data_IF_856851064079
#
_entry.id   IF_856851064079
#
_cell.length_a   1.000
_cell.length_b   1.000
_cell.length_c   1.000
_cell.angle_alpha   90.00
_cell.angle_beta   90.00
_cell.angle_gamma   90.00
#
_symmetry.space_group_name_H-M   'P 1'
#
loop_
_entity.id
_entity.type
_entity.pdbx_description
1 polymer ?
#
# COMPACT_ATOMS: atom_id res chain seq x y z
N UNK A 1 44.09 36.33 17.19
CA UNK A 1 43.59 35.43 18.17
C UNK A 1 41.76 35.57 17.84
N UNK A 2 41.76 34.04 17.31
CA UNK A 2 40.30 33.20 17.70
C UNK A 2 40.51 32.36 16.35
N UNK A 3 39.61 31.15 17.10
CA UNK A 3 39.85 30.03 16.71
C UNK A 3 39.57 29.31 15.17
N UNK A 4 39.63 27.73 15.02
CA UNK A 4 39.46 27.53 13.20
C UNK A 4 38.08 27.00 13.63
N UNK A 5 37.24 26.99 12.20
CA UNK A 5 36.19 26.52 12.16
C UNK A 5 36.19 24.84 12.10
N UNK A 6 35.77 24.18 13.05
CA UNK A 6 35.46 22.81 13.59
C UNK A 6 34.58 21.72 12.22
N UNK A 7 35.82 20.85 11.69
CA UNK A 7 34.84 20.44 10.19
C UNK A 7 33.89 19.39 11.11
N UNK A 8 34.42 18.97 12.12
CA UNK A 8 32.98 17.99 12.86
C UNK A 8 32.09 18.34 12.60
N UNK A 9 31.78 18.94 12.67
CA UNK A 9 29.95 19.83 12.71
C UNK A 9 28.98 19.34 11.62
N UNK A 10 30.36 19.59 9.90
CA UNK A 10 29.18 18.87 8.80
C UNK A 10 29.20 18.00 8.48
N UNK A 11 29.42 16.59 9.46
CA UNK A 11 29.47 15.00 9.06
C UNK A 11 28.40 14.74 9.84
N UNK A 12 27.34 15.36 10.39
CA UNK A 12 26.36 14.81 11.01
C UNK A 12 25.15 14.65 9.94
N UNK A 13 25.38 15.15 8.48
CA UNK A 13 23.76 14.97 7.92
C UNK A 13 23.60 14.35 6.95
N UNK A 14 24.83 13.31 6.14
CA UNK A 14 25.09 12.20 5.20
C UNK A 14 24.10 10.92 5.06
N UNK A 15 23.22 10.94 6.08
CA UNK A 15 22.98 9.51 6.72
C UNK A 15 21.28 9.61 6.14
N UNK A 16 20.78 10.39 5.81
CA UNK A 16 19.29 10.87 5.34
C UNK A 16 18.62 10.88 4.29
N UNK A 17 19.12 11.20 3.01
CA UNK A 17 18.83 11.50 1.88
C UNK A 17 18.61 10.61 0.93
N UNK A 18 18.98 9.13 0.96
CA UNK A 18 18.90 8.29 -0.17
C UNK A 18 18.11 7.63 -1.13
N UNK A 19 17.09 7.35 0.00
CA UNK A 19 15.80 6.99 -0.98
C UNK A 19 14.76 7.68 -1.54
N UNK A 20 14.58 9.04 -1.40
CA UNK A 20 13.75 9.48 -2.04
C UNK A 20 14.82 10.73 -2.93
N UNK A 21 16.04 10.93 -3.05
CA UNK A 21 16.45 11.20 -4.11
C UNK A 21 16.80 10.06 -5.57
N UNK A 22 16.75 8.63 -4.99
CA UNK A 22 16.98 7.96 -6.04
C UNK A 22 15.63 7.42 -6.93
N UNK A 23 14.41 7.37 -6.44
CA UNK A 23 13.22 7.84 -6.32
C UNK A 23 13.17 8.63 -7.34
N UNK A 24 13.62 10.17 -6.94
CA UNK A 24 13.05 11.65 -7.58
C UNK A 24 13.80 11.46 -9.25
N UNK A 25 15.42 10.85 -8.63
CA UNK A 25 16.08 10.60 -10.29
C UNK A 25 15.32 8.99 -11.02
N UNK A 26 15.08 8.52 -10.58
CA UNK A 26 13.88 7.27 -11.87
C UNK A 26 13.29 8.30 -12.30
N UNK A 27 11.88 8.95 -11.44
CA UNK A 27 10.62 9.54 -11.61
C UNK A 27 11.07 10.75 -13.26
N UNK A 28 12.39 11.44 -12.77
CA UNK A 28 12.87 12.31 -13.30
C UNK A 28 13.58 12.16 -14.54
N UNK A 29 14.15 10.53 -14.37
CA UNK A 29 14.31 10.17 -16.39
C UNK A 29 13.42 9.43 -17.41
N UNK A 30 12.26 9.25 -16.23
CA UNK A 30 11.08 8.18 -17.06
C UNK A 30 9.75 8.75 -17.06
N UNK A 31 9.76 10.26 -17.31
CA UNK A 31 8.70 10.82 -16.50
C UNK A 31 7.19 10.87 -17.38
N UNK A 32 7.36 10.76 -19.07
CA UNK A 32 6.24 10.43 -20.09
C UNK A 32 5.26 9.15 -19.53
N UNK A 33 6.25 7.89 -19.17
CA UNK A 33 5.95 6.41 -19.08
C UNK A 33 5.16 6.25 -17.63
N UNK A 34 5.67 7.02 -16.88
CA UNK A 34 5.43 6.69 -15.08
C UNK A 34 4.01 7.94 -15.40
N UNK A 35 4.02 8.98 -15.75
CA UNK A 35 2.98 9.48 -16.26
C UNK A 35 1.53 8.62 -16.72
N UNK A 36 2.02 7.74 -17.75
CA UNK A 36 0.47 7.53 -18.46
C UNK A 36 0.28 6.13 -17.69
N UNK A 37 1.36 5.76 -16.70
CA UNK A 37 0.70 3.85 -15.70
C UNK A 37 0.15 4.94 -14.78
N UNK A 38 0.47 5.87 -14.01
CA UNK A 38 -0.20 6.45 -12.72
C UNK A 38 -1.25 7.25 -13.26
N UNK A 39 -1.67 7.72 -13.99
CA UNK A 39 -2.68 7.82 -15.25
C UNK A 39 -4.09 7.06 -15.06
N UNK A 40 -3.54 5.81 -15.52
CA UNK A 40 -4.42 4.71 -15.93
C UNK A 40 -4.57 4.08 -14.53
N UNK A 41 -4.06 4.45 -13.13
CA UNK A 41 -4.29 3.93 -12.11
C UNK A 41 -4.81 4.81 -11.23
N UNK A 42 -5.10 6.35 -11.50
CA UNK A 42 -5.98 7.02 -11.00
C UNK A 42 -7.25 7.27 -11.75
N UNK A 43 -7.31 6.95 -12.79
CA UNK A 43 -8.68 6.76 -13.73
C UNK A 43 -9.23 5.74 -13.29
N UNK A 44 -8.77 4.28 -13.14
CA UNK A 44 -8.88 2.95 -12.70
C UNK A 44 -9.80 3.20 -11.14
N UNK A 45 -9.20 3.67 -10.62
CA UNK A 45 -9.36 4.22 -8.97
C UNK A 45 -10.72 5.35 -9.17
N UNK A 46 -10.93 6.40 -10.06
CA UNK A 46 -11.93 7.12 -10.44
C UNK A 46 -13.07 6.18 -10.79
N UNK A 47 -13.08 5.25 -11.38
CA UNK A 47 -14.20 4.45 -12.10
C UNK A 47 -14.74 3.56 -10.75
N UNK A 48 -13.79 3.03 -9.98
CA UNK A 48 -13.72 2.47 -8.80
C UNK A 48 -14.82 3.26 -7.49
N UNK A 49 -14.71 4.51 -7.55
CA UNK A 49 -15.40 5.06 -6.83
C UNK A 49 -16.50 5.36 -7.19
N UNK A 50 -16.84 5.41 -8.41
CA UNK A 50 -17.98 6.24 -9.33
C UNK A 50 -18.69 5.01 -9.22
N UNK A 51 -18.60 3.70 -9.28
CA UNK A 51 -19.27 2.42 -9.32
C UNK A 51 -20.53 2.59 -9.06
N UNK A 52 -20.25 2.56 -7.51
CA UNK A 52 -21.80 2.47 -6.56
C UNK A 52 -22.67 3.40 -6.75
N UNK A 53 -22.16 4.94 -7.16
CA UNK A 53 -23.42 6.15 -7.21
C UNK A 53 -23.79 5.59 -8.91
N UNK A 54 -23.28 5.18 -9.92
CA UNK A 54 -24.12 5.03 -11.22
C UNK A 54 -25.05 3.52 -11.22
N UNK A 55 -24.07 2.53 -10.28
CA UNK A 55 -24.93 0.96 -9.99
C UNK A 55 -26.39 1.79 -9.07
N UNK A 56 -26.23 2.46 -8.05
CA UNK A 56 -27.61 3.73 -7.63
C UNK A 56 -28.12 3.99 -8.78
N UNK A 57 -27.82 4.24 -10.00
CA UNK A 57 -28.66 5.52 -10.80
C UNK A 57 -29.64 4.33 -11.32
N UNK A 58 -28.69 3.42 -11.81
CA UNK A 58 -29.33 2.35 -12.38
C UNK A 58 -30.58 1.11 -11.75
N UNK A 59 -30.01 1.11 -10.37
CA UNK A 59 -31.81 0.45 -9.43
C UNK A 59 -32.66 1.27 -9.38
N UNK A 60 -32.29 2.46 -9.51
CA UNK A 60 -33.70 3.74 -9.32
C UNK A 60 -34.04 3.71 -11.05
N UNK A 61 -33.29 3.61 -12.05
CA UNK A 61 -33.86 3.15 -13.40
C UNK A 61 -34.74 1.53 -13.36
N UNK A 62 -34.12 0.90 -13.11
CA UNK A 62 -34.84 -0.32 -12.90
C UNK A 62 -35.89 -0.24 -12.38
N UNK A 63 -36.30 0.28 -11.03
CA UNK A 63 -37.38 0.25 -10.34
C UNK A 63 -38.80 1.23 -11.24
N UNK A 64 -38.15 2.32 -11.71
CA UNK A 64 -38.88 2.81 -12.54
C UNK A 64 -39.34 2.55 -13.79
N UNK A 65 -38.57 0.92 -14.16
CA UNK A 65 -38.81 0.60 -15.42
C UNK A 65 -38.00 0.79 -16.41
N UNK A 66 -37.33 2.34 -16.74
CA UNK A 66 -36.85 2.92 -17.63
C UNK A 66 -35.42 1.57 -18.05
N UNK A 67 -35.56 0.85 -19.32
CA UNK A 67 -34.60 0.12 -19.34
C UNK A 67 -33.87 1.03 -19.80
N UNK A 68 -33.87 1.86 -20.57
CA UNK A 68 -32.79 2.73 -21.89
C UNK A 68 -31.72 3.23 -20.08
N UNK A 69 -31.81 3.93 -18.94
CA UNK A 69 -31.21 4.00 -18.44
C UNK A 69 -30.81 3.11 -17.50
N UNK A 70 -31.48 2.12 -17.22
CA UNK A 70 -30.75 1.15 -16.64
C UNK A 70 -29.52 -0.04 -17.36
N UNK A 71 -29.71 0.08 -18.56
CA UNK A 71 -28.58 -0.57 -19.33
C UNK A 71 -27.63 0.31 -20.09
N UNK A 72 -27.32 1.56 -19.44
CA UNK A 72 -26.52 2.65 -19.80
C UNK A 72 -25.22 2.23 -18.96
N UNK A 73 -25.43 1.71 -17.55
CA UNK A 73 -25.14 0.99 -16.35
C UNK A 73 -23.86 -0.13 -16.97
N UNK A 74 -24.43 -0.67 -17.87
CA UNK A 74 -23.59 -1.73 -18.76
C UNK A 74 -22.18 -1.41 -19.51
N UNK A 75 -22.52 -0.10 -19.82
CA UNK A 75 -21.23 1.31 -20.28
C UNK A 75 -20.12 1.42 -19.48
N UNK A 76 -20.98 1.78 -18.47
CA UNK A 76 -19.77 1.97 -17.22
C UNK A 76 -19.34 1.04 -16.53
N UNK A 77 -19.89 -0.88 -16.48
CA UNK A 77 -19.11 -1.87 -16.11
C UNK A 77 -18.05 -1.99 -17.46
N UNK A 78 -18.56 -1.71 -18.36
CA UNK A 78 -17.37 -1.99 -19.54
C UNK A 78 -16.25 -1.30 -20.01
N UNK A 79 -16.34 0.12 -19.46
CA UNK A 79 -15.25 0.81 -19.23
C UNK A 79 -14.48 0.58 -18.34
N UNK A 80 -14.94 0.42 -17.01
CA UNK A 80 -13.88 -0.23 -16.10
C UNK A 80 -13.09 -1.35 -16.34
N UNK A 81 -13.66 -2.42 -17.22
CA UNK A 81 -12.91 -3.82 -17.60
C UNK A 81 -11.98 -3.10 -18.68
N UNK A 82 -12.19 -2.21 -19.68
CA UNK A 82 -11.37 -1.70 -20.60
C UNK A 82 -10.12 -0.62 -19.96
N UNK A 83 -10.58 -0.35 -19.31
CA UNK A 83 -9.61 0.67 -18.44
C UNK A 83 -8.41 0.00 -17.55
N UNK A 84 -9.36 -1.14 -16.87
CA UNK A 84 -8.32 -1.96 -16.01
C UNK A 84 -7.90 -2.98 -17.02
N UNK A 85 -7.55 -3.26 -17.91
CA UNK A 85 -7.44 -4.15 -19.21
C UNK A 85 -6.37 -3.29 -19.96
N UNK A 86 -6.23 -2.03 -20.16
CA UNK A 86 -5.23 -1.06 -20.88
C UNK A 86 -4.12 -0.42 -19.40
N UNK A 87 -4.73 -0.45 -18.35
CA UNK A 87 -3.96 -0.52 -17.14
C UNK A 87 -2.90 -1.37 -17.07
N UNK A 88 -3.20 -3.00 -16.68
CA UNK A 88 -2.82 -4.08 -16.83
C UNK A 88 -1.64 -4.27 -17.68
N UNK A 89 -2.03 -3.72 -19.25
CA UNK A 89 -1.35 -4.17 -19.81
C UNK A 89 -0.07 -3.30 -20.45
N UNK A 90 -0.45 -1.70 -20.21
CA UNK A 90 0.32 -0.44 -20.27
C UNK A 90 1.27 -0.81 -19.51
N UNK A 91 1.07 -0.59 -18.17
CA UNK A 91 1.89 -1.28 -16.57
C UNK A 91 3.16 -2.36 -17.04
N UNK A 92 2.91 -3.57 -17.24
CA UNK A 92 3.60 -4.77 -17.60
C UNK A 92 4.65 -4.23 -18.62
N UNK A 93 3.86 -3.35 -19.85
CA UNK A 93 5.05 -3.25 -20.96
C UNK A 93 6.02 -2.03 -20.66
N UNK A 94 5.80 -0.93 -19.62
CA UNK A 94 6.51 0.41 -19.41
C UNK A 94 7.25 -0.68 -18.24
N UNK A 95 6.82 -1.32 -17.18
CA UNK A 95 7.72 -1.35 -16.06
C UNK A 95 8.75 -2.46 -16.62
N UNK A 96 8.60 -3.33 -17.66
CA UNK A 96 9.50 -5.08 -17.94
C UNK A 96 10.57 -3.56 -19.18
N UNK A 97 10.22 -2.60 -19.99
CA UNK A 97 11.26 -1.86 -20.63
C UNK A 97 11.37 -0.78 -19.86
N UNK A 98 11.63 -0.57 -18.38
CA UNK A 98 12.52 0.85 -17.63
C UNK A 98 13.47 -0.34 -17.00
N UNK A 99 12.73 -1.77 -16.23
CA UNK A 99 13.97 -2.94 -15.91
C UNK A 99 14.72 -3.27 -16.89
N UNK A 100 14.78 -3.44 -18.72
CA UNK A 100 15.77 -3.61 -19.09
C UNK A 100 16.65 -2.39 -19.56
N UNK A 101 16.33 -1.12 -19.33
CA UNK A 101 17.03 -0.69 -19.43
C UNK A 101 17.60 -0.34 -18.25
N UNK A 102 16.75 -0.36 -17.53
CA UNK A 102 18.24 0.05 -15.86
C UNK A 102 19.37 -1.26 -15.81
N UNK A 103 18.80 -2.95 -16.04
CA UNK A 103 19.46 -3.60 -16.01
C UNK A 103 20.70 -3.36 -16.87
N UNK A 104 20.53 -3.63 -18.20
CA UNK A 104 21.78 -2.51 -19.01
C UNK A 104 22.79 -1.42 -18.41
N UNK A 105 22.65 -0.63 -17.92
CA UNK A 105 23.23 0.86 -17.65
C UNK A 105 23.95 0.14 -16.95
N UNK A 106 23.27 -0.61 -15.40
CA UNK A 106 24.12 -1.26 -14.18
C UNK A 106 24.99 -1.99 -14.92
N UNK A 107 24.67 -2.94 -16.24
CA UNK A 107 26.14 -4.05 -16.27
C UNK A 107 26.97 -3.06 -16.59
N UNK A 108 26.61 -2.08 -17.77
CA UNK A 108 27.71 -0.85 -18.54
C UNK A 108 28.60 -0.77 -17.81
N UNK A 109 27.90 -0.18 -16.64
CA UNK A 109 28.30 0.88 -15.62
C UNK A 109 29.94 0.22 -14.77
N UNK A 110 29.37 -1.22 -14.97
CA UNK A 110 30.37 -1.75 -13.67
C UNK A 110 30.96 -2.73 -14.69
N UNK A 111 31.02 -3.03 -15.65
CA UNK A 111 32.28 -3.45 -16.44
C UNK A 111 33.36 -2.39 -16.86
N UNK A 112 33.00 -0.96 -16.51
CA UNK A 112 33.51 0.43 -16.76
C UNK A 112 35.08 0.08 -15.36
N UNK A 113 33.82 0.14 -14.39
CA UNK A 113 34.68 0.13 -13.13
C UNK A 113 35.24 -0.94 -12.53
N UNK A 114 35.61 -2.14 -13.10
CA UNK A 114 36.53 -2.97 -13.06
C UNK A 114 35.93 -4.13 -11.82
N UNK A 115 34.64 -4.34 -11.35
CA UNK A 115 34.71 -4.80 -10.24
C UNK A 115 34.36 -6.20 -10.02
N UNK A 116 33.92 -6.90 -9.15
CA UNK A 116 34.01 -8.41 -9.34
C UNK A 116 32.71 -8.62 -9.48
N UNK A 117 32.07 -9.82 -10.56
CA UNK A 117 30.70 -10.20 -10.77
C UNK A 117 30.10 -10.30 -9.85
N UNK A 118 30.13 -10.48 -8.62
CA UNK A 118 28.89 -10.59 -7.70
C UNK A 118 28.09 -9.73 -7.34
N UNK A 119 29.28 -8.30 -6.57
CA UNK A 119 28.55 -7.37 -6.22
C UNK A 119 27.65 -6.92 -7.54
N UNK A 120 27.54 -6.89 -8.81
CA UNK A 120 26.91 -6.32 -9.91
C UNK A 120 25.90 -6.87 -10.20
N UNK A 121 25.75 -8.56 -9.49
CA UNK A 121 24.76 -9.29 -9.67
C UNK A 121 23.38 -9.04 -8.57
N UNK A 122 24.58 -8.70 -7.50
CA UNK A 122 23.51 -8.40 -6.59
C UNK A 122 22.61 -6.72 -6.90
N UNK A 123 22.94 -5.83 -7.39
CA UNK A 123 22.65 -4.51 -7.77
C UNK A 123 21.27 -4.92 -8.75
N UNK A 124 21.86 -5.51 -9.57
CA UNK A 124 20.40 -5.45 -10.66
C UNK A 124 19.20 -6.55 -9.87
N UNK A 125 19.51 -7.52 -8.84
CA UNK A 125 18.17 -8.00 -8.26
C UNK A 125 18.03 -6.60 -7.73
N UNK A 126 18.93 -5.80 -6.80
CA UNK A 126 17.83 -5.13 -6.11
C UNK A 126 16.96 -3.70 -7.13
N UNK A 127 17.84 -3.37 -8.34
CA UNK A 127 16.86 -2.58 -9.15
C UNK A 127 15.66 -3.18 -9.49
N UNK A 128 15.80 -4.72 -9.80
CA UNK A 128 14.33 -5.16 -10.26
C UNK A 128 13.23 -5.54 -9.08
N UNK A 129 13.72 -5.99 -8.06
CA UNK A 129 12.72 -5.68 -6.59
C UNK A 129 12.37 -4.08 -6.61
N UNK A 130 12.76 -3.38 -6.92
CA UNK A 130 13.05 -1.92 -7.07
C UNK A 130 11.01 -2.22 -7.86
N UNK A 131 11.77 -2.62 -9.32
CA UNK A 131 10.90 -1.69 -10.17
C UNK A 131 9.19 -3.15 -10.30
N UNK A 132 9.03 -4.38 -9.75
CA UNK A 132 8.29 -5.03 -9.40
C UNK A 132 7.72 -4.30 -8.26
N UNK A 133 7.86 -3.59 -7.24
CA UNK A 133 7.45 -3.01 -6.68
C UNK A 133 6.48 -1.68 -7.11
N UNK A 134 7.34 -1.75 -8.23
CA UNK A 134 5.83 0.43 -8.57
C UNK A 134 5.12 -0.47 -9.37
N UNK A 135 5.41 -1.85 -9.79
CA UNK A 135 4.66 -2.55 -11.14
C UNK A 135 3.16 -3.19 -10.53
N UNK A 136 3.48 -3.35 -9.20
CA UNK A 136 2.74 -4.33 -8.28
C UNK A 136 2.28 -3.95 -7.52
N UNK A 137 3.14 -3.28 -6.42
CA UNK A 137 2.43 -2.65 -4.50
C UNK A 137 1.98 -1.49 -4.73
N UNK A 138 2.31 -0.42 -5.77
CA UNK A 138 2.47 0.58 -5.67
C UNK A 138 0.61 1.00 -6.12
N UNK A 139 0.10 -0.02 -7.42
CA UNK A 139 -1.42 0.33 -7.73
C UNK A 139 -2.44 -0.27 -6.53
N UNK A 140 -1.81 -0.96 -5.98
CA UNK A 140 -2.63 -1.98 -4.90
C UNK A 140 -2.71 -0.87 -3.73
N UNK A 141 -1.20 0.14 -2.98
CA UNK A 141 -1.60 0.75 -2.20
C UNK A 141 -2.20 2.09 -2.78
N UNK A 142 -2.21 2.52 -3.66
CA UNK A 142 -3.03 3.26 -4.56
C UNK A 142 -4.72 3.25 -4.25
N UNK A 143 -4.63 1.79 -4.45
CA UNK A 143 -6.27 1.69 -4.66
C UNK A 143 -7.03 1.56 -3.23
N UNK A 144 -6.34 0.58 -2.31
CA UNK A 144 -6.80 0.81 -0.96
C UNK A 144 -6.64 2.14 -0.27
N UNK A 145 -5.87 3.10 -0.74
CA UNK A 145 -5.77 4.82 -0.18
C UNK A 145 -7.43 5.44 -1.03
N UNK A 146 -7.73 5.02 -2.33
CA UNK A 146 -8.17 5.91 -2.88
C UNK A 146 -9.95 5.07 -2.29
N UNK A 147 -9.78 3.88 -2.15
CA UNK A 147 -10.74 3.45 -1.44
C UNK A 147 -11.43 4.11 -0.23
N UNK A 148 -10.29 3.52 1.02
CA UNK A 148 -10.68 4.23 2.08
C UNK A 148 -11.06 5.94 2.67
N UNK A 149 -9.88 6.88 1.48
CA UNK A 149 -10.52 8.23 1.92
C UNK A 149 -11.39 8.64 0.88
N UNK A 150 -11.52 7.94 -0.14
CA UNK A 150 -12.67 8.14 -1.53
C UNK A 150 -14.08 7.67 -1.03
N UNK A 151 -13.87 6.63 -0.29
CA UNK A 151 -15.35 5.97 0.21
C UNK A 151 -15.65 7.21 1.21
N UNK A 152 -15.22 7.65 1.89
CA UNK A 152 -15.41 8.61 3.63
C UNK A 152 -15.63 9.24 2.61
N UNK A 153 -15.18 10.24 1.86
CA UNK A 153 -15.39 11.46 1.23
C UNK A 153 -16.71 11.40 -0.07
N UNK A 154 -17.01 10.56 -0.60
CA UNK A 154 -18.46 10.08 -1.14
C UNK A 154 -19.50 10.05 -0.33
N UNK A 155 -19.30 9.15 0.60
CA UNK A 155 -20.12 9.23 1.90
C UNK A 155 -20.61 10.63 2.49
N UNK A 156 -19.83 11.64 2.89
CA UNK A 156 -19.52 12.72 3.33
C UNK A 156 -20.81 13.58 1.85
N UNK A 157 -20.49 13.65 0.72
CA UNK A 157 -21.32 13.89 -0.33
C UNK A 157 -22.14 13.62 -0.80
N UNK A 158 -22.54 12.49 -0.34
CA UNK A 158 -24.32 11.90 -0.42
C UNK A 158 -25.06 11.41 1.25
N UNK A 159 -24.31 11.62 2.03
CA UNK A 159 -25.19 11.24 3.37
C UNK A 159 -24.08 11.76 4.41
N UNK A 160 -24.27 13.58 4.49
CA UNK A 160 -22.92 13.73 5.55
C UNK A 160 -22.97 13.80 6.86
N UNK A 161 -23.69 13.31 7.42
CA UNK A 161 -23.76 12.37 8.79
C UNK A 161 -22.91 10.61 8.78
N UNK A 162 -23.38 10.06 7.74
CA UNK A 162 -22.56 8.64 7.84
C UNK A 162 -21.64 9.23 7.28
N UNK A 163 -20.66 10.15 6.50
CA UNK A 163 -19.61 10.26 6.01
C UNK A 163 -18.61 10.96 7.35
N UNK A 164 -19.45 12.13 7.73
CA UNK A 164 -18.64 12.82 9.25
C UNK A 164 -18.19 11.22 10.29
N UNK A 165 -19.09 10.69 10.58
CA UNK A 165 -18.71 9.49 11.29
C UNK A 165 -18.10 8.37 10.46
N UNK A 166 -17.82 8.49 9.61
CA UNK A 166 -16.85 7.31 8.80
C UNK A 166 -15.12 7.76 9.11
N UNK A 167 -15.33 9.87 8.85
CA UNK A 167 -14.28 10.46 9.16
C UNK A 167 -13.89 10.28 10.44
N UNK A 168 -14.34 10.38 11.55
CA UNK A 168 -13.95 9.62 12.87
C UNK A 168 -13.62 8.89 12.98
N UNK A 169 -14.29 7.97 12.53
CA UNK A 169 -13.62 5.95 12.50
C UNK A 169 -12.43 6.37 11.85
N UNK A 170 -12.15 6.81 11.39
CA UNK A 170 -10.81 6.72 10.47
C UNK A 170 -9.75 7.46 10.80
N UNK A 171 -10.12 8.58 11.58
CA UNK A 171 -9.03 9.85 12.45
C UNK A 171 -9.04 8.62 13.62
N UNK A 172 -9.75 7.74 14.21
CA UNK A 172 -9.39 7.19 15.23
C UNK A 172 -8.35 5.96 14.89
N UNK A 173 -8.78 5.71 13.81
CA UNK A 173 -8.26 4.71 12.87
C UNK A 173 -6.57 4.83 13.05
N UNK A 174 -6.44 5.96 12.12
CA UNK A 174 -5.05 6.76 12.10
C UNK A 174 -4.21 7.24 13.13
N UNK A 175 -5.14 7.01 14.27
CA UNK A 175 -4.24 7.74 15.32
C UNK A 175 -3.51 6.34 16.39
N UNK A 176 -4.47 5.08 16.07
CA UNK A 176 -4.71 3.89 16.89
C UNK A 176 -3.15 3.20 15.99
N UNK A 177 -3.59 3.06 14.96
CA UNK A 177 -2.25 2.13 13.86
C UNK A 177 -0.91 1.91 14.04
N UNK A 178 -0.33 3.46 14.39
CA UNK A 178 0.79 3.49 14.55
C UNK A 178 1.59 2.55 15.88
N UNK A 179 0.35 2.73 16.68
CA UNK A 179 0.88 2.21 18.09
C UNK A 179 0.55 0.80 18.28
N UNK A 180 -0.35 0.11 17.16
CA UNK A 180 -0.29 -0.82 16.96
C UNK A 180 0.45 -1.29 16.18
N UNK A 181 0.79 -1.00 15.02
CA UNK A 181 2.09 -1.55 13.85
C UNK A 181 3.31 -1.66 14.87
N UNK A 182 4.29 -0.67 15.62
CA UNK A 182 4.87 -0.71 16.30
C UNK A 182 5.26 -1.91 17.20
N UNK A 183 3.71 -2.16 17.76
CA UNK A 183 3.91 -3.41 18.66
C UNK A 183 4.08 -4.72 17.84
N UNK A 184 3.47 -4.59 16.72
CA UNK A 184 3.35 -6.10 16.40
C UNK A 184 4.89 -6.41 15.21
N UNK A 185 5.47 -5.45 15.06
CA UNK A 185 6.54 -5.03 14.05
C UNK A 185 7.60 -5.85 15.97
N UNK A 186 7.88 -5.40 16.58
CA UNK A 186 8.67 -6.22 18.07
C UNK A 186 8.24 -7.20 18.12
N UNK A 187 6.80 -8.23 17.86
CA UNK A 187 6.55 -9.61 17.83
C UNK A 187 6.87 -10.13 16.70
N UNK A 188 6.63 -9.89 15.98
CA UNK A 188 7.08 -10.25 14.09
C UNK A 188 9.06 -10.72 14.35
N UNK A 189 9.77 -9.23 14.92
CA UNK A 189 10.87 -9.02 15.28
C UNK A 189 11.77 -10.63 16.01
N UNK A 190 10.62 -10.62 17.10
CA UNK A 190 10.79 -11.83 18.43
C UNK A 190 10.78 -13.35 17.45
N UNK A 191 9.94 -13.42 16.65
CA UNK A 191 9.54 -14.81 16.16
C UNK A 191 10.53 -15.07 15.00
N UNK A 192 10.92 -13.96 14.12
CA UNK A 192 11.42 -13.93 13.08
C UNK A 192 13.19 -14.88 13.36
N UNK A 193 13.61 -13.83 14.68
CA UNK A 193 14.87 -14.32 15.23
C UNK A 193 14.94 -15.52 15.95
N UNK A 194 13.91 -15.74 16.55
CA UNK A 194 13.87 -17.11 16.51
C UNK A 194 13.81 -18.34 15.90
N UNK A 195 13.12 -18.41 14.87
CA UNK A 195 12.97 -18.97 13.13
C UNK A 195 14.57 -19.08 13.00
N UNK A 196 15.27 -17.94 12.68
CA UNK A 196 16.75 -18.18 12.19
C UNK A 196 17.63 -18.84 12.90
N UNK A 197 17.19 -19.19 14.25
CA UNK A 197 18.42 -19.76 14.74
C UNK A 197 17.71 -21.19 14.97
N UNK A 198 16.65 -21.49 14.29
CA UNK A 198 15.85 -22.83 14.19
C UNK A 198 17.03 -23.86 13.62
N UNK A 199 17.72 -23.74 12.74
CA UNK A 199 18.84 -24.41 11.69
C UNK A 199 19.59 -24.98 12.77
N UNK A 200 20.39 -23.88 13.92
CA UNK A 200 21.39 -24.47 14.20
C UNK A 200 21.22 -25.44 15.72
N UNK A 201 19.48 -25.32 15.99
CA UNK A 201 18.76 -26.84 17.00
C UNK A 201 18.69 -27.42 16.31
N UNK A 202 18.16 -27.68 15.37
CA UNK A 202 18.50 -29.02 15.17
C UNK A 202 19.27 -30.45 14.95
N UNK A 203 20.05 -30.25 15.05
CA UNK A 203 21.66 -30.89 15.00
C UNK A 203 22.22 -31.37 16.52
N UNK A 204 22.12 -30.55 17.13
CA UNK A 204 22.66 -30.54 18.66
C UNK A 204 22.08 -30.56 19.98
N UNK A 205 21.04 -30.67 20.09
CA UNK A 205 19.46 -30.11 21.05
C UNK A 205 18.91 -31.52 21.36
N UNK A 206 19.24 -31.62 22.56
CA UNK A 206 18.10 -32.43 23.73
C UNK A 206 16.57 -32.29 23.35
N UNK A 207 15.64 -33.52 23.40
CA UNK A 207 14.04 -33.23 22.75
C UNK A 207 13.47 -32.03 24.28
N UNK A 208 14.15 -31.98 25.19
CA UNK A 208 13.06 -30.97 26.08
C UNK A 208 13.57 -29.91 25.97
N UNK A 209 14.92 -29.52 25.79
CA UNK A 209 15.06 -28.00 24.99
C UNK A 209 14.28 -27.67 23.59
N UNK A 210 14.01 -28.67 22.80
CA UNK A 210 13.26 -28.47 21.42
C UNK A 210 12.08 -28.10 21.62
N UNK A 211 11.51 -28.95 22.84
CA UNK A 211 10.11 -29.05 23.32
C UNK A 211 9.86 -27.22 23.46
N UNK A 212 10.59 -26.76 24.46
CA UNK A 212 10.99 -25.18 25.22
C UNK A 212 10.79 -24.50 23.94
N UNK A 213 11.88 -24.24 23.00
CA UNK A 213 11.61 -23.84 21.82
C UNK A 213 10.69 -23.44 20.89
N UNK A 214 10.06 -24.54 20.60
CA UNK A 214 8.76 -25.09 20.22
C UNK A 214 7.45 -24.19 20.89
N UNK A 215 7.58 -24.33 22.43
CA UNK A 215 6.30 -23.87 23.13
C UNK A 215 6.51 -22.56 23.21
N UNK A 216 7.48 -21.91 22.77
CA UNK A 216 7.76 -20.04 22.86
C UNK A 216 6.96 -19.55 21.72
N UNK A 217 8.02 -19.94 20.21
CA UNK A 217 7.28 -20.20 18.99
C UNK A 217 5.81 -20.15 19.06
N UNK A 218 5.48 -21.29 19.47
CA UNK A 218 3.73 -21.06 20.01
C UNK A 218 2.89 -20.14 20.49
N UNK A 219 3.57 -19.77 21.54
CA UNK A 219 2.75 -18.60 22.19
C UNK A 219 3.23 -17.13 21.48
N UNK A 220 4.47 -17.42 20.61
CA UNK A 220 4.46 -15.86 20.12
C UNK A 220 3.42 -15.83 18.97
N UNK A 221 3.22 -16.91 18.06
CA UNK A 221 2.46 -16.73 17.48
C UNK A 221 0.74 -16.79 18.02
N UNK A 222 0.59 -17.14 18.77
CA UNK A 222 -0.40 -17.10 19.50
C UNK A 222 -0.67 -15.98 19.95
N UNK A 223 -0.14 -14.84 20.56
CA UNK A 223 0.10 -13.73 21.15
C UNK A 223 0.21 -12.69 19.83
N UNK A 224 0.53 -13.19 18.53
CA UNK A 224 0.48 -12.15 17.54
C UNK A 224 -0.83 -12.44 16.80
N UNK A 225 -1.56 -13.79 16.46
CA UNK A 225 -3.07 -13.73 16.29
C UNK A 225 -3.90 -13.25 16.80
N UNK A 226 -3.80 -13.70 18.16
CA UNK A 226 -4.82 -12.78 19.31
C UNK A 226 -5.13 -11.20 18.99
N UNK A 227 -4.34 -10.71 18.50
CA UNK A 227 -3.77 -9.25 18.36
C UNK A 227 -4.80 -8.81 17.26
N UNK A 228 -4.21 -9.61 16.38
CA UNK A 228 -5.40 -9.84 14.99
C UNK A 228 -6.25 -9.60 15.27
N UNK A 229 -6.76 -10.89 15.99
CA UNK A 229 -8.42 -11.04 15.91
C UNK A 229 -8.96 -10.27 17.11
N UNK A 230 -8.02 -8.82 17.82
CA UNK A 230 -8.18 -8.32 18.47
C UNK A 230 -9.12 -7.01 17.92
N UNK A 231 -8.02 -6.98 17.03
CA UNK A 231 -8.03 -5.56 15.70
C UNK A 231 -9.51 -5.51 15.01
N UNK A 232 -9.33 -6.90 14.59
CA UNK A 232 -10.85 -7.34 13.84
C UNK A 232 -11.75 -7.42 14.67
N UNK A 233 -12.32 -7.54 15.77
CA UNK A 233 -13.09 -7.48 16.55
C UNK A 233 -13.29 -6.09 16.59
N UNK A 234 -12.26 -4.87 16.76
CA UNK A 234 -12.79 -3.60 17.19
C UNK A 234 -13.23 -2.70 15.98
N UNK A 235 -12.47 -2.87 14.78
CA UNK A 235 -12.73 -2.67 13.43
C UNK A 235 -14.48 -3.39 13.35
N UNK A 236 -14.68 -4.37 13.35
CA UNK A 236 -15.99 -4.80 13.24
C UNK A 236 -17.08 -4.30 14.02
N UNK A 237 -16.42 -4.19 15.13
CA UNK A 237 -17.42 -2.79 15.94
C UNK A 237 -17.86 -2.08 15.79
N UNK A 238 -16.55 -1.02 15.37
CA UNK A 238 -16.42 -0.06 14.97
C UNK A 238 -17.55 0.23 13.42
N UNK A 239 -17.72 -0.62 12.54
CA UNK A 239 -18.30 -1.03 11.46
C UNK A 239 -19.97 -1.16 11.70
N UNK A 240 -20.06 -1.77 12.58
CA UNK A 240 -21.68 -2.32 13.36
C UNK A 240 -22.20 -1.05 13.49
N UNK A 241 -21.43 -0.12 14.40
CA UNK A 241 -21.60 1.06 14.34
C UNK A 241 -22.22 1.65 13.31
N UNK A 242 -21.32 2.28 12.50
CA UNK A 242 -21.38 2.76 11.15
C UNK A 242 -22.86 2.45 10.38
N UNK A 243 -22.75 0.79 10.24
CA UNK A 243 -24.37 0.34 9.97
C UNK A 243 -25.35 0.41 10.65
N UNK A 244 -25.37 0.40 11.64
CA UNK A 244 -26.61 0.72 12.65
C UNK A 244 -27.36 2.14 12.38
N UNK A 245 -26.13 3.46 12.54
CA UNK A 245 -26.45 4.42 12.46
C UNK A 245 -26.46 5.16 11.13
N UNK A 246 -26.27 4.21 10.15
CA UNK A 246 -26.48 4.73 8.55
C UNK A 246 -27.75 3.70 8.20
N UNK A 247 -28.47 2.69 8.69
CA UNK A 247 -29.91 1.83 8.36
C UNK A 247 -30.84 3.09 9.18
N UNK A 248 -30.55 3.27 10.65
CA UNK A 248 -31.21 3.96 10.94
C UNK A 248 -31.58 5.39 10.49
N UNK A 249 -30.58 6.10 9.73
CA UNK A 249 -30.22 7.29 9.02
C UNK A 249 -31.18 7.09 7.90
N UNK A 250 -31.12 6.16 7.17
CA UNK A 250 -32.05 5.93 6.12
C UNK A 250 -33.47 5.43 6.03
N UNK A 251 -33.60 4.60 6.81
CA UNK A 251 -34.99 4.86 7.32
C UNK A 251 -35.97 5.67 8.28
N UNK A 252 -35.20 6.58 8.82
CA UNK A 252 -36.21 7.67 8.96
C UNK A 252 -36.15 9.17 8.24
N UNK A 253 -35.65 8.62 6.76
CA UNK A 253 -35.66 10.08 6.15
C UNK A 253 -36.44 9.73 5.38
N UNK A 254 -37.29 11.04 4.55
CA UNK A 254 -38.55 10.63 3.69
C UNK A 254 -37.67 10.87 2.23
N UNK A 255 -38.17 10.15 1.32
CA UNK A 255 -37.93 10.14 -0.24
C UNK A 255 -36.66 9.71 -0.42
N UNK A 256 -36.00 8.49 0.45
CA UNK A 256 -34.62 7.65 -0.23
C UNK A 256 -35.23 6.81 -1.23
N UNK A 257 -34.07 6.66 -2.06
CA UNK A 257 -34.85 6.13 -3.36
C UNK A 257 -33.61 5.04 -2.91
N UNK A 258 -34.04 3.73 -3.77
CA UNK A 258 -33.31 2.51 -3.31
C UNK A 258 -31.94 2.53 -3.82
N UNK A 259 -31.56 3.25 -5.17
CA UNK A 259 -30.23 3.55 -5.56
C UNK A 259 -29.61 3.86 -4.95
N UNK A 260 -30.06 5.19 -3.90
CA UNK A 260 -29.46 5.70 -2.96
C UNK A 260 -28.70 5.21 -1.36
N UNK A 261 -29.60 4.34 -1.05
CA UNK A 261 -29.35 2.89 -0.16
C UNK A 261 -28.54 2.24 -1.07
N UNK A 262 -28.52 1.86 -2.02
CA UNK A 262 -27.45 0.70 -2.46
C UNK A 262 -25.87 1.71 -2.18
N UNK A 263 -26.39 2.51 -2.74
CA UNK A 263 -24.41 3.51 -3.02
C UNK A 263 -23.97 3.76 -1.71
N UNK A 264 -25.17 4.63 -0.53
CA UNK A 264 -24.25 4.75 0.70
C UNK A 264 -23.90 3.54 1.67
N UNK A 265 -24.82 2.12 0.83
CA UNK A 265 -24.20 0.86 1.64
C UNK A 265 -23.18 -0.05 1.25
N UNK A 266 -22.86 0.12 -0.21
CA UNK A 266 -21.80 -0.37 -1.26
C UNK A 266 -20.80 0.60 -0.68
N UNK A 267 -20.51 1.71 -0.84
CA UNK A 267 -19.27 2.92 0.03
C UNK A 267 -19.14 2.59 1.15
N UNK A 268 -19.95 2.06 1.87
CA UNK A 268 -19.79 1.72 3.64
C UNK A 268 -19.43 0.47 4.10
N UNK A 269 -18.93 -0.53 3.00
CA UNK A 269 -18.50 -1.42 2.82
C UNK A 269 -17.54 -1.47 2.66
N UNK A 270 -17.14 -0.66 1.14
CA UNK A 270 -15.77 0.00 0.84
C UNK A 270 -14.89 0.78 1.48
N UNK A 271 -15.55 1.66 2.37
CA UNK A 271 -14.86 2.00 3.49
C UNK A 271 -14.46 1.09 4.83
N UNK A 272 -15.13 0.23 5.20
CA UNK A 272 -15.04 -0.55 6.36
C UNK A 272 -14.23 -1.78 5.62
N UNK A 273 -14.32 -2.55 4.53
CA UNK A 273 -13.03 -3.19 4.15
C UNK A 273 -11.98 -3.01 3.93
N UNK A 274 -11.81 -1.46 3.36
CA UNK A 274 -10.49 -0.61 2.95
C UNK A 274 -10.01 -0.49 4.65
N UNK A 275 -10.36 -0.10 5.84
CA UNK A 275 -10.31 0.06 6.85
C UNK A 275 -9.51 -0.93 7.91
N UNK A 276 -9.80 -2.19 7.58
CA UNK A 276 -9.21 -4.02 8.09
C UNK A 276 -7.94 -4.32 7.03
N UNK A 277 -8.15 -3.56 6.27
CA UNK A 277 -7.23 -3.81 5.20
C UNK A 277 -5.40 -2.66 5.37
N UNK A 278 -6.25 -1.78 6.13
CA UNK A 278 -5.15 -0.79 6.56
C UNK A 278 -3.45 -1.45 7.39
N UNK A 279 -3.43 -2.05 8.30
CA UNK A 279 -2.55 -3.08 8.98
C UNK A 279 -1.46 -3.35 7.74
N UNK A 280 -2.03 -4.25 7.05
CA UNK A 280 -1.05 -5.08 5.94
C UNK A 280 -0.93 -3.54 4.71
N UNK A 281 -1.36 -2.47 4.51
CA UNK A 281 -1.34 -1.58 3.80
C UNK A 281 0.19 -0.53 4.60
N UNK A 282 0.05 -0.82 5.80
CA UNK A 282 0.99 0.07 6.75
C UNK A 282 2.44 -1.27 6.22
N UNK A 283 2.48 -2.10 6.33
CA UNK A 283 3.31 -3.45 6.45
C UNK A 283 3.93 -3.10 4.85
N UNK A 284 3.35 -2.82 3.74
CA UNK A 284 3.87 -2.27 2.40
C UNK A 284 4.04 -1.49 1.76
N UNK A 285 4.30 -0.05 2.79
CA UNK A 285 4.70 0.93 3.18
C UNK A 285 5.97 0.99 3.66
N UNK A 286 5.89 0.35 4.60
CA UNK A 286 7.71 0.06 5.79
C UNK A 286 8.27 -0.57 4.61
N UNK A 287 7.76 -1.57 3.93
CA UNK A 287 8.46 -2.32 2.93
C UNK A 287 9.39 -1.43 1.78
N UNK A 288 8.41 -0.22 1.25
CA UNK A 288 8.69 0.42 -0.06
C UNK A 288 10.03 1.36 0.61
N UNK A 289 9.86 1.71 1.91
CA UNK A 289 10.65 2.30 2.60
C UNK A 289 12.09 1.80 2.69
N UNK A 290 12.57 0.41 3.06
CA UNK A 290 13.04 -0.14 3.40
C UNK A 290 13.96 -0.79 1.99
N UNK A 291 13.16 -1.04 1.07
CA UNK A 291 13.99 -1.46 -0.38
C UNK A 291 14.56 -0.02 -0.91
N UNK A 292 13.65 1.36 -0.27
CA UNK A 292 13.63 2.19 -1.41
C UNK A 292 15.38 3.12 -0.52
N UNK A 293 15.31 2.21 0.96
CA UNK A 293 16.60 3.07 1.57
C UNK A 293 17.81 1.84 1.23
N UNK A 294 17.85 0.71 0.81
CA UNK A 294 18.83 -0.93 0.12
C UNK A 294 19.36 0.02 -1.09
N UNK A 295 18.51 1.00 -1.72
CA UNK A 295 18.75 1.29 -3.35
C UNK A 295 20.15 2.57 -3.30
N UNK A 296 19.65 2.86 -2.63
CA UNK A 296 20.44 4.37 -2.30
C UNK A 296 21.88 4.84 -1.63
N UNK A 297 21.94 4.11 -0.94
CA UNK A 297 23.58 3.59 -0.58
C UNK A 297 24.36 3.69 -1.75
N UNK A 298 23.66 2.36 -2.45
CA UNK A 298 24.31 1.84 -3.59
C UNK A 298 25.18 2.73 -4.29
N UNK A 299 23.67 3.90 -4.98
CA UNK A 299 24.31 4.67 -5.88
C UNK A 299 25.39 6.05 -5.59
N UNK A 300 24.59 6.74 -3.82
CA UNK A 300 26.31 7.60 -3.71
C UNK A 300 27.67 7.20 -4.24
N UNK A 301 27.71 5.36 -3.62
CA UNK A 301 29.11 5.16 -3.47
C UNK A 301 30.22 5.37 -5.35
N UNK A 302 29.10 5.53 -5.74
CA UNK A 302 29.44 5.50 -7.54
C UNK A 302 30.33 6.84 -8.00
N UNK A 303 29.29 7.93 -7.61
CA UNK A 303 29.44 9.53 -7.48
C UNK A 303 30.88 9.95 -6.96
N UNK A 304 30.53 9.45 -5.70
CA UNK A 304 32.25 9.82 -4.69
C UNK A 304 33.05 9.49 -5.57
N UNK A 305 33.21 8.44 -6.30
CA UNK A 305 34.55 7.77 -7.07
C UNK A 305 34.44 8.15 -8.26
N UNK A 306 34.18 9.08 -8.71
CA UNK A 306 34.23 9.48 -9.86
C UNK A 306 34.71 11.07 -10.06
N UNK A 307 34.79 11.62 -8.48
CA UNK A 307 34.96 12.94 -8.08
C UNK A 307 36.36 12.73 -7.37
N UNK A 308 37.13 11.75 -7.48
CA UNK A 308 38.26 11.69 -6.93
C UNK A 308 39.33 10.86 -7.58
#
# INVERSE_FOLDING_TARGET
MKHPHNPAAAAGSIGQQNAAATLKAILHTYPWQLTGTFSLVALENALLLAYPLFAGFAVDAIIRGNIGHAISYAGVVLLFWLVGAARRAVDTRTFTRIYADLAVNVVQAQRRLGQATSTSAARVVLAREFVDFFEKHVPIIATALVSMFGAAAMLLAIEPLVGAASLVALLGALLLLPSFARRNEQLHGRLNNRLEHEIRLVDRVSPSVLRRHYTTLSRLRILLSDREAGAFVVVGAAAAVLFALTIGRLATTDGVTPGHVYAVMTYLWTFVGSLDDAPSMVDQLARLKDIGRRVGPGMEDAEHKEAA
#
